data_IF_024983492102
#
_entry.id   IF_024983492102
#
_cell.length_a   1.000
_cell.length_b   1.000
_cell.length_c   1.000
_cell.angle_alpha   90.00
_cell.angle_beta   90.00
_cell.angle_gamma   90.00
#
_symmetry.space_group_name_H-M   'P 1'
#
loop_
_entity.id
_entity.type
_entity.pdbx_description
1 polymer ?
#
# COMPACT_ATOMS: atom_id res chain seq x y z
N UNK A 1 2.21 -3.77 25.96
CA UNK A 1 2.71 -3.18 24.66
C UNK A 1 2.43 -1.43 25.04
N UNK A 2 3.78 -1.16 25.17
CA UNK A 2 3.57 0.33 25.76
C UNK A 2 3.42 1.40 24.95
N UNK A 3 2.78 2.03 25.70
CA UNK A 3 2.26 3.87 24.70
C UNK A 3 3.17 3.90 23.90
N UNK A 4 4.29 4.09 24.50
CA UNK A 4 5.43 4.81 23.47
C UNK A 4 5.78 4.12 22.48
N UNK A 5 5.82 2.75 22.25
CA UNK A 5 6.03 1.85 21.30
C UNK A 5 5.01 2.38 20.05
N UNK A 6 3.76 2.65 20.52
CA UNK A 6 2.77 2.99 19.38
C UNK A 6 3.18 4.31 18.67
N UNK A 7 3.90 5.27 19.24
CA UNK A 7 4.24 6.91 19.21
C UNK A 7 5.34 6.86 18.24
N UNK A 8 6.07 5.83 18.44
CA UNK A 8 7.48 5.88 16.93
C UNK A 8 6.61 5.54 15.53
N UNK A 9 5.95 4.62 15.49
CA UNK A 9 5.04 3.83 14.07
C UNK A 9 3.97 5.18 13.59
N UNK A 10 3.39 5.96 14.49
CA UNK A 10 1.75 7.05 14.34
C UNK A 10 2.64 7.42 13.15
N UNK A 11 3.67 8.66 12.84
CA UNK A 11 3.79 9.45 11.76
C UNK A 11 3.82 8.93 10.58
N UNK A 12 4.29 7.52 10.44
CA UNK A 12 4.15 6.53 9.10
C UNK A 12 2.79 6.59 8.86
N UNK A 13 2.18 5.67 9.98
CA UNK A 13 0.75 5.04 10.36
C UNK A 13 -0.55 6.58 9.29
N UNK A 14 0.02 7.32 10.36
CA UNK A 14 -1.04 8.10 9.87
C UNK A 14 -0.86 9.04 8.47
N UNK A 15 -0.10 9.14 7.80
CA UNK A 15 0.63 9.63 6.66
C UNK A 15 -0.29 8.47 5.69
N UNK A 16 0.42 7.31 5.65
CA UNK A 16 -0.13 6.03 4.80
C UNK A 16 -1.30 6.00 4.56
N UNK A 17 -2.00 5.71 5.80
CA UNK A 17 -3.62 5.18 6.37
C UNK A 17 -4.19 6.39 6.05
N UNK A 18 -3.83 8.03 6.15
CA UNK A 18 -4.83 8.48 5.27
C UNK A 18 -4.99 8.72 4.09
N UNK A 19 -3.86 8.80 3.50
CA UNK A 19 -3.71 8.88 1.88
C UNK A 19 -4.50 7.50 1.14
N UNK A 20 -4.35 6.27 2.06
CA UNK A 20 -5.35 4.86 1.48
C UNK A 20 -6.67 5.45 1.85
N UNK A 21 -6.86 5.59 2.80
CA UNK A 21 -8.26 6.09 3.04
C UNK A 21 -9.36 7.14 2.38
N UNK A 22 -8.36 8.01 2.15
CA UNK A 22 -9.19 9.14 1.37
C UNK A 22 -9.22 8.55 -0.10
N UNK A 23 -7.82 7.76 -1.13
CA UNK A 23 -7.71 6.89 -2.30
C UNK A 23 -9.06 6.20 -2.49
N UNK A 24 -9.25 5.23 -1.09
CA UNK A 24 -10.11 3.93 -1.39
C UNK A 24 -11.58 4.79 -1.15
N UNK A 25 -11.80 5.66 -0.68
CA UNK A 25 -13.26 6.76 -0.52
C UNK A 25 -13.55 7.34 -1.93
N UNK A 26 -12.69 7.71 -2.41
CA UNK A 26 -12.91 8.23 -3.83
C UNK A 26 -13.69 7.25 -4.81
N UNK A 27 -12.68 5.90 -4.62
CA UNK A 27 -13.01 4.70 -5.18
C UNK A 27 -14.30 3.97 -5.16
N UNK A 28 -14.97 4.29 -3.82
CA UNK A 28 -15.92 4.03 -3.76
C UNK A 28 -17.60 4.32 -4.39
N UNK A 29 -16.92 6.21 -4.78
CA UNK A 29 -17.91 6.65 -5.97
C UNK A 29 -18.02 6.41 -7.19
N UNK A 30 -16.87 5.15 -7.66
CA UNK A 30 -15.96 5.58 -8.61
C UNK A 30 -17.78 5.35 -9.64
N UNK A 31 -18.15 5.82 -10.67
CA UNK A 31 -18.87 5.64 -12.04
C UNK A 31 -18.32 4.45 -13.09
N UNK A 32 -18.75 4.16 -13.58
CA UNK A 32 -18.71 2.31 -14.45
C UNK A 32 -17.44 2.92 -15.63
N UNK A 33 -17.16 4.48 -15.88
CA UNK A 33 -16.17 4.82 -16.74
C UNK A 33 -15.16 4.54 -16.21
N UNK A 34 -14.86 4.98 -14.95
CA UNK A 34 -13.77 5.18 -14.13
C UNK A 34 -12.85 3.69 -13.64
N UNK A 35 -14.15 2.80 -12.96
CA UNK A 35 -14.33 1.86 -12.74
C UNK A 35 -13.48 0.86 -13.70
N UNK A 36 -14.20 1.03 -15.36
CA UNK A 36 -13.80 0.45 -16.44
C UNK A 36 -12.26 0.60 -16.60
N UNK A 37 -11.61 1.80 -16.40
CA UNK A 37 -10.62 2.41 -16.52
C UNK A 37 -9.42 1.80 -15.37
N UNK A 38 -9.97 1.41 -14.14
CA UNK A 38 -9.62 1.33 -12.92
C UNK A 38 -8.96 -0.29 -13.52
N UNK A 39 -10.37 -0.74 -13.86
CA UNK A 39 -10.25 -2.55 -14.23
C UNK A 39 -8.76 -2.64 -15.69
N UNK A 40 -9.47 -2.42 -16.99
CA UNK A 40 -8.64 -1.88 -17.56
C UNK A 40 -6.99 -1.82 -17.48
N UNK A 41 -6.67 -1.01 -16.87
CA UNK A 41 -4.75 -0.72 -16.30
C UNK A 41 -4.73 -1.88 -15.55
N UNK A 42 -5.23 -2.32 -14.37
CA UNK A 42 -4.75 -3.49 -13.50
C UNK A 42 -5.53 -5.01 -14.63
N UNK A 43 -5.79 -5.43 -15.39
CA UNK A 43 -5.89 -6.62 -16.06
C UNK A 43 -5.12 -6.47 -16.98
N UNK A 44 -4.40 -5.48 -17.44
CA UNK A 44 -3.16 -5.05 -18.70
C UNK A 44 -2.11 -5.84 -18.09
N UNK A 45 -1.86 -5.46 -16.44
CA UNK A 45 -0.55 -5.88 -15.68
C UNK A 45 -1.12 -7.49 -15.68
N UNK A 46 -1.74 -7.43 -14.95
CA UNK A 46 -2.21 -9.03 -14.07
C UNK A 46 -3.56 -9.39 -14.69
N UNK A 47 -3.31 -10.05 -15.93
CA UNK A 47 -4.58 -11.06 -16.71
C UNK A 47 -5.56 -11.46 -16.08
N UNK A 48 -5.43 -11.77 -14.71
CA UNK A 48 -6.45 -13.21 -14.43
C UNK A 48 -7.60 -12.03 -13.66
N UNK A 49 -7.08 -10.71 -13.32
CA UNK A 49 -8.01 -10.34 -13.38
C UNK A 49 -9.41 -9.58 -14.74
N UNK A 50 -8.90 -9.99 -15.90
CA UNK A 50 -9.98 -9.89 -16.97
C UNK A 50 -10.84 -10.63 -16.78
N UNK A 51 -11.17 -11.73 -16.19
CA UNK A 51 -12.61 -12.77 -15.68
C UNK A 51 -13.75 -11.85 -14.62
N UNK A 52 -12.76 -10.92 -14.24
CA UNK A 52 -13.56 -10.10 -12.76
C UNK A 52 -14.23 -8.86 -13.55
N UNK A 53 -15.80 -8.78 -13.21
CA UNK A 53 -16.21 -7.49 -13.54
C UNK A 53 -15.46 -6.12 -13.19
N UNK A 54 -15.42 -5.08 -14.37
CA UNK A 54 -15.22 -3.87 -13.69
C UNK A 54 -15.45 -3.23 -12.64
N UNK A 55 -16.96 -3.44 -12.49
CA UNK A 55 -17.16 -2.79 -11.04
C UNK A 55 -17.24 -3.54 -10.00
N UNK A 56 -16.90 -5.05 -9.92
CA UNK A 56 -16.75 -5.36 -8.82
C UNK A 56 -15.03 -5.51 -8.40
N UNK A 57 -14.33 -5.42 -9.58
CA UNK A 57 -13.00 -4.34 -9.17
C UNK A 57 -12.71 -3.99 -8.67
N UNK A 58 -13.63 -2.69 -9.02
CA UNK A 58 -13.45 -0.89 -8.39
C UNK A 58 -13.82 -1.21 -6.97
N UNK A 59 -14.73 -2.17 -6.82
CA UNK A 59 -15.18 -2.14 -5.48
C UNK A 59 -14.64 -2.80 -4.19
N UNK A 60 -14.23 -3.59 -4.95
CA UNK A 60 -13.73 -4.77 -3.94
C UNK A 60 -11.83 -3.98 -3.77
N UNK A 61 -11.31 -3.36 -4.24
CA UNK A 61 -10.11 -2.42 -4.69
C UNK A 61 -10.61 -1.17 -3.46
N UNK A 62 -12.00 -0.61 -3.82
CA UNK A 62 -11.99 0.45 -2.30
C UNK A 62 -12.45 0.01 -1.21
N UNK A 63 -13.02 -0.87 -1.12
CA UNK A 63 -12.82 -1.55 0.37
C UNK A 63 -11.84 -1.95 0.63
N UNK A 64 -10.66 -2.31 -0.38
CA UNK A 64 -9.65 -3.11 0.45
C UNK A 64 -8.48 -1.75 0.97
N UNK A 65 -8.52 -0.94 0.16
CA UNK A 65 -7.81 0.74 0.55
C UNK A 65 -8.67 1.35 1.62
N UNK A 66 -10.16 1.14 2.19
CA UNK A 66 -10.59 1.62 3.08
C UNK A 66 -10.59 0.75 4.24
N UNK A 67 -10.47 -0.48 4.25
CA UNK A 67 -10.07 -1.25 5.07
C UNK A 67 -8.64 -0.77 5.61
N UNK A 68 -7.92 -1.14 4.74
CA UNK A 68 -5.87 -1.15 4.89
C UNK A 68 -5.92 0.42 5.70
N UNK A 69 -6.38 1.46 4.88
CA UNK A 69 -6.17 2.88 5.64
C UNK A 69 -6.62 3.18 7.04
N UNK A 70 -8.29 2.57 7.01
CA UNK A 70 -8.52 2.71 8.37
C UNK A 70 -7.85 1.15 9.37
N UNK A 71 -6.98 0.56 8.76
CA UNK A 71 -6.31 -0.55 9.82
C UNK A 71 -5.12 0.35 10.47
N UNK A 72 -4.04 0.90 9.33
CA UNK A 72 -3.06 1.73 9.15
C UNK A 72 -3.44 3.27 10.63
N UNK A 73 -4.81 3.95 10.45
CA UNK A 73 -5.16 4.84 11.33
C UNK A 73 -5.80 4.30 12.58
N UNK A 74 -5.76 2.97 12.91
CA UNK A 74 -6.23 2.24 13.96
C UNK A 74 -5.23 1.85 15.11
N UNK A 75 -4.91 2.62 16.53
CA UNK A 75 -3.75 2.36 17.09
C UNK A 75 -3.90 0.65 17.75
N UNK A 76 -4.66 0.52 17.87
CA UNK A 76 -4.74 -1.26 18.27
C UNK A 76 -4.46 -2.36 17.61
N UNK A 77 -4.48 -1.69 16.23
CA UNK A 77 -4.44 -2.66 14.98
C UNK A 77 -2.70 -2.93 15.00
N UNK A 78 -2.19 -4.51 15.49
CA UNK A 78 -1.03 -4.30 15.34
C UNK A 78 -0.07 -3.70 14.34
N UNK A 79 1.14 -2.91 14.49
CA UNK A 79 2.43 -2.61 13.21
C UNK A 79 2.80 -3.60 12.63
N UNK A 80 2.67 -4.49 12.52
CA UNK A 80 2.72 -5.89 12.19
C UNK A 80 1.98 -6.10 10.82
N UNK A 81 0.50 -6.40 11.35
CA UNK A 81 -0.53 -6.77 10.34
C UNK A 81 -0.53 -5.61 9.79
N UNK A 82 -0.54 -4.00 9.93
CA UNK A 82 -0.83 -3.37 9.11
C UNK A 82 0.37 -2.51 7.93
N UNK A 83 1.25 -3.01 8.74
CA UNK A 83 2.76 -3.49 7.68
C UNK A 83 2.51 -4.00 6.14
N UNK A 84 2.29 -5.38 6.72
CA UNK A 84 2.60 -6.83 5.86
C UNK A 84 1.34 -6.31 4.76
N UNK A 85 0.08 -5.33 4.94
CA UNK A 85 -1.54 -5.12 4.14
C UNK A 85 -0.65 -3.95 3.40
N UNK A 86 -0.17 -3.03 3.91
CA UNK A 86 0.76 -1.59 3.42
C UNK A 86 1.58 -2.23 2.37
N UNK A 87 2.44 -3.18 2.77
CA UNK A 87 3.66 -3.72 2.08
C UNK A 87 3.08 -4.54 0.49
N UNK A 88 1.97 -5.57 1.34
CA UNK A 88 1.72 -6.06 0.26
C UNK A 88 0.80 -5.57 -1.38
N UNK A 89 0.25 -4.38 -0.43
CA UNK A 89 -0.42 -3.75 -1.39
C UNK A 89 0.31 -2.71 -2.35
N UNK A 90 1.38 -2.03 -1.98
CA UNK A 90 2.07 -1.18 -2.65
C UNK A 90 3.10 -2.30 -3.45
N UNK A 91 3.05 -3.47 -3.03
CA UNK A 91 3.86 -4.38 -3.93
C UNK A 91 3.28 -4.61 -5.07
N UNK A 92 1.94 -4.56 -5.24
CA UNK A 92 0.87 -5.31 -6.35
C UNK A 92 0.94 -3.81 -7.08
N UNK A 93 1.46 -2.31 -6.60
CA UNK A 93 1.38 -1.47 -7.26
C UNK A 93 2.18 -0.91 -7.99
N UNK A 94 3.29 -1.65 -7.76
CA UNK A 94 4.95 -1.15 -8.22
C UNK A 94 4.53 -2.44 -9.01
N UNK A 95 4.22 -3.87 -8.93
CA UNK A 95 4.10 -4.56 -9.96
C UNK A 95 3.16 -4.13 -11.67
N UNK A 96 1.78 -3.16 -10.84
CA UNK A 96 1.44 -2.37 -12.41
C UNK A 96 2.67 -1.63 -12.74
N UNK A 97 3.49 -0.85 -11.93
CA UNK A 97 4.85 -0.04 -12.89
C UNK A 97 5.23 -1.24 -13.69
N UNK A 98 5.91 -1.95 -13.00
CA UNK A 98 6.93 -2.87 -13.80
C UNK A 98 6.15 -3.50 -14.99
N UNK A 99 4.92 -3.87 -14.99
CA UNK A 99 4.42 -4.58 -16.00
C UNK A 99 4.00 -3.66 -17.20
N UNK A 100 3.22 -2.62 -16.78
CA UNK A 100 2.66 -1.51 -17.61
C UNK A 100 3.68 -0.93 -18.67
N UNK A 101 3.35 -0.94 -20.37
CA UNK A 101 4.21 -0.66 -20.77
C UNK A 101 4.33 0.82 -20.66
N UNK A 102 5.43 1.85 -20.85
CA UNK A 102 5.41 3.01 -21.31
C UNK A 102 5.43 3.83 -19.64
N UNK A 103 5.41 3.05 -18.53
CA UNK A 103 5.79 3.55 -17.28
C UNK A 103 7.39 3.64 -17.06
N UNK A 104 7.87 3.06 -17.67
CA UNK A 104 9.11 3.13 -17.50
C UNK A 104 10.16 3.73 -18.95
N UNK A 105 11.27 4.17 -18.54
CA UNK A 105 12.40 4.69 -19.51
C UNK A 105 12.92 2.92 -20.41
N UNK A 106 13.17 3.23 -21.50
CA UNK A 106 13.17 2.15 -22.39
C UNK A 106 14.78 1.85 -21.72
N UNK A 107 14.66 0.78 -21.45
CA UNK A 107 15.74 -0.06 -21.05
C UNK A 107 16.67 0.45 -19.81
N UNK A 108 15.24 0.72 -18.84
CA UNK A 108 15.69 1.46 -17.75
C UNK A 108 15.04 0.99 -16.58
N UNK A 109 15.26 0.91 -15.40
CA UNK A 109 14.06 1.28 -14.42
C UNK A 109 13.20 2.17 -13.93
N UNK A 110 14.22 3.44 -14.52
CA UNK A 110 13.99 4.56 -14.01
C UNK A 110 11.96 4.75 -14.66
N UNK A 111 11.13 5.65 -13.90
CA UNK A 111 10.21 6.31 -14.45
C UNK A 111 10.11 7.20 -15.49
N UNK A 112 9.06 7.04 -16.36
CA UNK A 112 8.69 8.09 -17.69
C UNK A 112 7.98 9.10 -16.54
N UNK A 113 7.58 10.24 -17.19
CA UNK A 113 6.59 10.96 -16.76
C UNK A 113 5.43 10.45 -15.95
N UNK A 114 4.53 9.65 -16.56
CA UNK A 114 3.49 8.97 -16.68
C UNK A 114 3.77 7.55 -15.42
N UNK A 115 4.85 7.14 -15.59
CA UNK A 115 4.81 5.89 -14.42
C UNK A 115 5.13 7.03 -12.80
N UNK A 116 5.59 7.60 -13.20
CA UNK A 116 6.37 8.40 -11.63
C UNK A 116 5.54 8.32 -10.28
N UNK A 117 3.63 8.31 -11.06
CA UNK A 117 2.91 8.36 -10.05
C UNK A 117 2.94 7.09 -9.01
N UNK A 118 2.96 5.80 -9.80
CA UNK A 118 3.41 4.58 -9.23
C UNK A 118 4.49 4.26 -8.79
N UNK A 119 5.41 4.49 -9.48
CA UNK A 119 6.87 4.85 -8.91
C UNK A 119 7.33 5.84 -7.41
N UNK A 120 6.48 6.33 -7.16
CA UNK A 120 6.34 6.68 -5.61
C UNK A 120 6.09 5.70 -4.62
N UNK A 121 5.55 4.83 -5.22
CA UNK A 121 4.50 4.02 -4.49
C UNK A 121 6.07 2.98 -4.10
N UNK A 122 7.17 3.02 -4.25
CA UNK A 122 8.28 2.25 -3.78
C UNK A 122 8.32 2.96 -1.87
N UNK A 123 7.90 4.33 -1.87
CA UNK A 123 7.99 4.69 -0.40
C UNK A 123 6.88 3.98 0.25
N UNK A 124 5.85 3.46 -0.06
CA UNK A 124 4.87 3.06 0.79
C UNK A 124 5.18 1.50 0.72
N UNK A 125 6.07 0.96 0.15
CA UNK A 125 6.72 -0.46 0.24
C UNK A 125 8.16 -0.08 0.79
N UNK A 126 8.44 0.67 1.22
CA UNK A 126 9.64 0.48 2.58
C UNK A 126 8.80 1.09 3.59
N UNK A 127 7.79 1.94 3.80
CA UNK A 127 6.96 2.38 5.04
C UNK A 127 6.35 1.23 5.42
N UNK A 128 5.72 -0.04 4.59
CA UNK A 128 5.39 -1.31 5.20
C UNK A 128 5.72 -2.32 5.71
N UNK A 129 7.22 -2.07 4.92
CA UNK A 129 8.30 -3.25 5.47
C UNK A 129 8.91 -2.86 7.23
N UNK A 130 9.15 -1.33 7.04
CA UNK A 130 9.26 -0.82 8.17
C UNK A 130 8.45 -1.10 9.42
N UNK A 131 7.26 -0.64 8.77
CA UNK A 131 5.88 -1.36 10.31
C UNK A 131 6.07 -3.10 10.27
N UNK A 132 6.39 -4.08 9.54
CA UNK A 132 6.71 -5.59 9.65
C UNK A 132 7.28 -5.69 10.46
N UNK A 133 8.51 -5.00 10.14
CA UNK A 133 9.99 -5.06 11.09
C UNK A 133 9.76 -4.44 12.75
N UNK A 134 9.16 -3.82 12.90
CA UNK A 134 9.10 -2.43 13.41
C UNK A 134 9.22 -3.32 15.19
N UNK A 135 8.12 -4.68 15.50
CA UNK A 135 8.48 -5.28 16.49
C UNK A 135 9.49 -6.17 17.21
N UNK A 136 10.61 -6.48 15.73
CA UNK A 136 11.58 -7.78 15.75
C UNK A 136 12.50 -6.58 16.66
N UNK A 137 12.56 -5.39 16.17
CA UNK A 137 13.53 -3.96 16.24
C UNK A 137 13.43 -3.59 17.80
N UNK A 138 12.26 -3.74 17.89
CA UNK A 138 11.94 -3.14 19.62
C UNK A 138 12.20 -5.09 21.02
N UNK A 139 12.28 -6.00 20.21
CA UNK A 139 12.47 -6.99 21.39
C UNK A 139 14.17 -7.04 21.20
N UNK A 140 14.85 -6.80 19.66
CA UNK A 140 16.17 -7.26 20.18
C UNK A 140 16.72 -5.71 21.17
N UNK A 141 16.43 -4.74 20.88
CA UNK A 141 16.82 -3.27 21.71
C UNK A 141 16.09 -3.80 23.29
N UNK A 142 15.75 -3.99 23.52
CA UNK A 142 14.39 -4.29 25.52
C UNK A 142 15.89 -5.44 25.38
N UNK A 143 16.29 -6.61 24.98
CA UNK A 143 17.23 -7.52 24.98
C UNK A 143 18.76 -6.76 25.43
N UNK A 144 19.29 -6.07 24.52
CA UNK A 144 20.57 -5.28 24.60
C UNK A 144 20.29 -4.16 25.94
N UNK A 145 19.83 -3.95 26.25
CA UNK A 145 19.11 -2.97 27.32
C UNK A 145 18.96 -3.95 29.03
N UNK A 146 19.39 -5.41 28.68
CA UNK A 146 19.15 -6.19 30.01
C UNK A 146 19.95 -6.11 29.93
N UNK A 147 21.16 -6.73 29.02
CA UNK A 147 22.27 -7.44 29.31
C UNK A 147 23.72 -6.91 29.59
N UNK A 148 23.38 -5.15 29.45
CA UNK A 148 24.28 -4.39 29.56
C UNK A 148 24.16 -3.70 30.83
#
# INVERSE_FOLDING_TARGET
MTVFSALEDLPVRIATGGFILSSGLDKLEADKERAAGLHGFASGAYPFLGSVPPERFAKALAVSEVGLGTALLLPFVPSRLAGAGLAAFAGGLLGLYLRTPGMRREGSLRPSEQGIPLAKDVWMLGAGLSLLTADRRRTRRNRRNREG
#
